data_IF_744474523083
#
_entry.id   IF_744474523083
#
_cell.length_a   1.000
_cell.length_b   1.000
_cell.length_c   1.000
_cell.angle_alpha   90.00
_cell.angle_beta   90.00
_cell.angle_gamma   90.00
#
_symmetry.space_group_name_H-M   'P 1'
#
loop_
_entity.id
_entity.type
_entity.pdbx_description
1 polymer ?
#
# COMPACT_ATOMS: atom_id res chain seq x y z
N UNK A 1 -7.72 -22.81 -30.69
CA UNK A 1 -7.37 -21.63 -29.12
C UNK A 1 -7.18 -21.65 -28.04
N UNK A 2 -6.89 -23.31 -27.36
CA UNK A 2 -6.63 -23.38 -26.48
C UNK A 2 -4.56 -23.20 -25.67
N UNK A 3 -3.82 -23.44 -26.98
CA UNK A 3 -2.07 -23.35 -26.59
C UNK A 3 -1.58 -22.31 -26.48
N UNK A 4 -2.33 -20.86 -27.06
CA UNK A 4 -2.04 -19.61 -26.65
C UNK A 4 -2.02 -18.86 -25.77
N UNK A 5 -3.07 -19.59 -24.83
CA UNK A 5 -3.36 -19.11 -23.44
C UNK A 5 -2.50 -20.19 -22.50
N UNK A 6 -2.79 -21.38 -22.28
CA UNK A 6 -1.44 -22.37 -22.04
C UNK A 6 -0.59 -21.77 -20.83
N UNK A 7 0.30 -20.93 -21.38
CA UNK A 7 1.58 -20.54 -21.09
C UNK A 7 0.93 -19.48 -20.21
N UNK A 8 0.05 -18.36 -20.19
CA UNK A 8 -0.94 -17.73 -19.24
C UNK A 8 -1.32 -18.07 -18.01
N UNK A 9 -2.26 -19.22 -18.28
CA UNK A 9 -2.80 -19.97 -17.26
C UNK A 9 -2.03 -20.87 -16.38
N UNK A 10 -1.23 -21.78 -16.60
CA UNK A 10 -0.13 -21.83 -16.11
C UNK A 10 0.40 -20.99 -15.38
N UNK A 11 1.10 -19.81 -15.65
CA UNK A 11 2.13 -18.55 -15.35
C UNK A 11 0.82 -17.87 -13.84
N UNK A 12 -0.52 -17.69 -14.24
CA UNK A 12 -1.49 -17.21 -13.23
C UNK A 12 -1.47 -18.42 -12.22
N UNK A 13 -1.92 -19.89 -12.41
CA UNK A 13 -2.00 -20.97 -11.29
C UNK A 13 -0.74 -20.56 -10.31
N UNK A 14 0.74 -20.32 -11.16
CA UNK A 14 2.24 -20.92 -10.25
C UNK A 14 1.65 -19.04 -9.82
N UNK A 15 1.16 -18.16 -9.78
CA UNK A 15 0.83 -16.58 -8.83
C UNK A 15 -0.02 -16.84 -7.96
N UNK A 16 -0.27 -17.93 -7.49
CA UNK A 16 -1.89 -18.55 -6.62
C UNK A 16 -1.15 -17.39 -5.27
N UNK A 17 -0.09 -17.30 -4.62
CA UNK A 17 0.13 -16.93 -3.55
C UNK A 17 0.08 -15.32 -3.38
N UNK A 18 0.33 -14.74 -4.52
CA UNK A 18 0.58 -13.13 -4.70
C UNK A 18 -0.89 -13.10 -5.96
N UNK A 19 -2.05 -13.83 -5.69
CA UNK A 19 -3.64 -13.45 -6.33
C UNK A 19 -4.05 -12.32 -5.61
N UNK A 20 -3.96 -12.36 -3.96
CA UNK A 20 -4.92 -11.28 -3.30
C UNK A 20 -3.67 -9.87 -3.87
N UNK A 21 -2.72 -10.05 -3.70
CA UNK A 21 -2.23 -8.36 -4.02
C UNK A 21 -2.31 -8.35 -5.55
N UNK A 22 -2.27 -9.20 -6.35
CA UNK A 22 -2.39 -8.40 -8.04
C UNK A 22 -3.48 -8.35 -8.46
N UNK A 23 -4.84 -8.89 -7.96
CA UNK A 23 -6.10 -8.79 -7.90
C UNK A 23 -6.17 -7.28 -7.34
N UNK A 24 -5.76 -6.75 -6.19
CA UNK A 24 -5.74 -5.99 -5.21
C UNK A 24 -4.81 -5.03 -6.07
N UNK A 25 -4.25 -4.84 -6.22
CA UNK A 25 -3.53 -3.60 -7.07
C UNK A 25 -4.06 -3.22 -8.29
N UNK A 26 -4.34 -4.58 -9.50
CA UNK A 26 -5.11 -4.12 -10.48
C UNK A 26 -6.25 -3.71 -10.56
N UNK A 27 -7.53 -3.89 -9.09
CA UNK A 27 -8.86 -3.27 -8.25
C UNK A 27 -8.65 -1.82 -8.57
N UNK A 28 -7.39 -1.33 -7.45
CA UNK A 28 -7.26 -0.45 -7.30
C UNK A 28 -6.88 0.33 -8.28
N UNK A 29 -5.53 -0.01 -9.47
CA UNK A 29 -5.76 1.01 -10.37
C UNK A 29 -6.80 1.38 -11.36
N UNK A 30 -7.23 0.52 -11.39
CA UNK A 30 -8.85 0.39 -12.54
C UNK A 30 -9.77 1.13 -11.82
N UNK A 31 -9.85 1.14 -10.06
CA UNK A 31 -10.58 2.33 -9.50
C UNK A 31 -9.88 3.58 -9.89
N UNK A 32 -9.05 4.01 -9.52
CA UNK A 32 -8.08 5.06 -10.00
C UNK A 32 -8.33 5.99 -11.26
N UNK A 33 -8.49 4.81 -12.24
CA UNK A 33 -8.86 5.13 -13.49
C UNK A 33 -10.25 5.73 -13.67
N UNK A 34 -10.93 5.03 -12.83
CA UNK A 34 -12.60 5.83 -12.68
C UNK A 34 -12.26 6.98 -12.21
N UNK A 35 -11.87 6.79 -10.54
CA UNK A 35 -11.60 8.36 -10.38
C UNK A 35 -11.20 9.38 -10.64
N UNK A 36 -10.17 8.98 -11.16
CA UNK A 36 -9.73 10.08 -12.46
C UNK A 36 -10.72 10.55 -13.55
N UNK A 37 -11.01 9.10 -13.85
CA UNK A 37 -12.05 10.13 -15.09
C UNK A 37 -13.28 10.95 -14.22
N UNK A 38 -13.80 10.57 -13.30
CA UNK A 38 -14.49 11.21 -12.50
C UNK A 38 -14.11 12.72 -12.33
N UNK A 39 -13.13 12.96 -11.33
CA UNK A 39 -12.60 14.40 -11.12
C UNK A 39 -11.90 15.44 -12.27
N UNK A 40 -11.82 14.40 -13.51
CA UNK A 40 -11.81 15.27 -14.67
C UNK A 40 -12.62 15.42 -15.10
N UNK A 41 -13.88 14.79 -15.49
CA UNK A 41 -14.91 15.23 -16.30
C UNK A 41 -16.12 15.87 -15.53
N UNK A 42 -16.06 15.64 -14.10
CA UNK A 42 -17.38 16.52 -13.54
C UNK A 42 -16.50 17.83 -12.22
N UNK A 43 -14.99 17.52 -12.30
CA UNK A 43 -14.48 18.92 -11.68
C UNK A 43 -13.53 19.36 -12.25
N UNK A 44 -13.05 19.33 -13.11
CA UNK A 44 -11.85 19.99 -14.01
C UNK A 44 -12.78 20.51 -15.26
N UNK A 45 -14.36 20.25 -15.14
CA UNK A 45 -14.81 20.61 -16.42
C UNK A 45 -14.40 20.38 -18.09
N UNK A 46 -13.42 19.23 -18.27
CA UNK A 46 -12.45 18.48 -19.10
C UNK A 46 -13.03 18.25 -20.20
N UNK A 47 -14.39 17.94 -20.68
CA UNK A 47 -15.41 17.87 -21.48
C UNK A 47 -15.25 18.75 -22.39
N UNK A 48 -15.16 20.29 -21.57
CA UNK A 48 -15.45 21.22 -22.72
C UNK A 48 -14.53 22.45 -22.35
N UNK A 49 -13.40 22.34 -21.62
CA UNK A 49 -12.23 23.25 -21.68
C UNK A 49 -11.34 22.68 -22.83
N UNK A 50 -11.08 23.97 -23.62
CA UNK A 50 -10.18 23.34 -24.80
C UNK A 50 -8.82 22.87 -24.21
N UNK A 51 -8.12 23.75 -23.41
CA UNK A 51 -6.27 23.28 -23.01
C UNK A 51 -6.51 22.04 -22.35
N UNK A 52 -7.55 21.38 -22.17
CA UNK A 52 -8.05 19.63 -21.58
C UNK A 52 -8.05 18.87 -22.92
N UNK A 53 -8.41 19.38 -23.66
CA UNK A 53 -8.26 18.03 -25.13
C UNK A 53 -7.51 16.89 -25.40
N UNK A 54 -6.25 17.46 -25.36
CA UNK A 54 -5.48 16.80 -25.38
C UNK A 54 -5.35 15.64 -24.68
N UNK A 55 -5.74 15.34 -23.23
CA UNK A 55 -5.74 14.83 -22.07
C UNK A 55 -7.31 13.43 -22.56
N UNK A 56 -8.68 14.38 -23.04
CA UNK A 56 -9.71 14.03 -22.86
C UNK A 56 -10.15 12.55 -23.88
N UNK A 57 -9.73 12.26 -24.73
CA UNK A 57 -9.37 11.07 -25.33
C UNK A 57 -8.33 9.67 -24.45
N UNK A 58 -7.77 10.35 -23.88
CA UNK A 58 -6.85 9.38 -22.89
C UNK A 58 -7.97 8.84 -21.57
N UNK A 59 -8.08 9.89 -20.92
CA UNK A 59 -9.47 10.15 -19.83
C UNK A 59 -10.84 9.03 -20.34
N UNK A 60 -11.14 9.04 -21.67
CA UNK A 60 -12.17 8.60 -22.08
C UNK A 60 -11.98 6.69 -21.89
N UNK A 61 -10.75 6.57 -22.73
CA UNK A 61 -10.07 5.13 -22.84
C UNK A 61 -9.66 4.68 -21.68
N UNK A 62 -9.14 5.39 -20.62
CA UNK A 62 -8.74 5.08 -19.03
C UNK A 62 -10.39 4.60 -18.47
N UNK A 63 -11.27 5.80 -18.42
CA UNK A 63 -12.80 5.31 -17.94
C UNK A 63 -12.81 4.05 -18.44
N UNK A 64 -12.95 3.66 -19.74
CA UNK A 64 -13.44 2.56 -20.20
C UNK A 64 -12.54 1.04 -19.93
N UNK A 65 -11.16 1.21 -19.82
CA UNK A 65 -10.72 0.36 -19.62
C UNK A 65 -11.26 -0.30 -17.91
N UNK A 66 -10.65 1.06 -17.01
CA UNK A 66 -10.76 0.67 -15.51
C UNK A 66 -12.34 -0.05 -15.01
N UNK A 67 -13.28 1.20 -16.03
CA UNK A 67 -14.51 0.40 -15.43
C UNK A 67 -14.75 -0.59 -15.97
N UNK A 68 -14.36 -1.71 -17.12
CA UNK A 68 -14.03 -2.80 -17.61
C UNK A 68 -13.93 -3.71 -16.78
N UNK A 69 -12.38 -3.64 -16.66
CA UNK A 69 -11.48 -4.19 -15.39
C UNK A 69 -12.64 -4.06 -14.19
N UNK A 70 -12.74 -3.58 -13.42
CA UNK A 70 -13.49 -3.85 -12.40
C UNK A 70 -14.55 -4.19 -12.05
N UNK A 71 -15.60 -4.42 -13.37
CA UNK A 71 -16.68 -5.54 -13.34
C UNK A 71 -16.10 -7.34 -12.73
N UNK A 72 -15.23 -7.50 -13.73
CA UNK A 72 -14.12 -8.74 -13.64
C UNK A 72 -12.64 -9.16 -12.62
N UNK A 73 -12.43 -7.83 -12.32
CA UNK A 73 -11.46 -7.89 -11.31
C UNK A 73 -11.59 -7.72 -9.90
N UNK A 74 -12.58 -6.40 -9.83
CA UNK A 74 -13.39 -6.43 -8.43
C UNK A 74 -13.82 -7.44 -7.17
N UNK A 75 -14.77 -8.16 -7.98
CA UNK A 75 -15.75 -9.14 -7.41
C UNK A 75 -14.36 -10.32 -7.02
N UNK A 76 -13.55 -10.52 -7.66
CA UNK A 76 -12.60 -11.48 -7.35
C UNK A 76 -12.18 -11.51 -6.14
N UNK A 77 -11.53 -9.51 -6.58
CA UNK A 77 -10.84 -9.09 -5.36
C UNK A 77 -11.55 -9.47 -4.13
N UNK A 78 -12.75 -9.10 -4.07
CA UNK A 78 -13.82 -8.50 -2.83
C UNK A 78 -13.48 -10.09 -2.42
N UNK A 79 -13.98 -11.17 -3.14
CA UNK A 79 -13.86 -12.49 -2.69
C UNK A 79 -12.50 -13.31 -1.39
N UNK A 80 -10.92 -12.84 -2.58
CA UNK A 80 -10.19 -12.98 -1.91
C UNK A 80 -9.84 -12.31 -0.54
N UNK A 81 -9.95 -10.96 -0.23
CA UNK A 81 -10.16 -10.19 0.38
C UNK A 81 -10.91 -10.42 1.70
N UNK A 82 -12.30 -10.91 1.19
CA UNK A 82 -13.07 -11.81 2.55
C UNK A 82 -12.57 -12.66 3.27
N UNK A 83 -12.45 -13.71 2.30
CA UNK A 83 -11.31 -15.22 2.56
C UNK A 83 -10.23 -14.75 3.45
N UNK A 84 -8.83 -13.59 3.09
CA UNK A 84 -8.26 -13.22 3.91
C UNK A 84 -8.45 -12.41 5.09
N UNK A 85 -9.30 -11.92 5.36
CA UNK A 85 -9.80 -11.20 6.29
C UNK A 85 -10.29 -12.38 7.12
N UNK A 86 -11.69 -13.19 7.11
CA UNK A 86 -11.63 -14.47 7.73
C UNK A 86 -10.57 -15.36 8.33
N UNK A 87 -9.65 -15.55 7.27
CA UNK A 87 -8.42 -16.20 7.72
C UNK A 87 -7.66 -15.66 9.32
N UNK A 88 -7.11 -13.95 8.63
CA UNK A 88 -6.91 -13.43 9.68
C UNK A 88 -7.83 -13.41 11.00
N UNK A 89 -9.16 -13.33 10.80
CA UNK A 89 -9.72 -13.55 12.34
C UNK A 89 -9.34 -14.87 12.98
N UNK A 90 -9.49 -15.73 12.02
CA UNK A 90 -9.03 -16.89 12.75
C UNK A 90 -8.07 -17.46 13.54
N UNK A 91 -7.24 -16.97 12.46
CA UNK A 91 -5.29 -16.89 13.16
C UNK A 91 -5.46 -16.25 14.48
N UNK A 92 -6.27 -14.73 14.52
CA UNK A 92 -6.19 -13.91 16.14
C UNK A 92 -7.09 -15.13 17.00
N UNK A 93 -8.04 -15.84 16.94
CA UNK A 93 -8.63 -16.49 18.04
C UNK A 93 -7.45 -17.90 18.38
N UNK A 94 -7.21 -17.84 20.07
CA UNK A 94 -7.17 -18.67 20.96
C UNK A 94 -7.48 -19.71 21.21
N UNK A 95 -9.23 -19.61 21.81
CA UNK A 95 -9.41 -20.98 21.78
C UNK A 95 -9.94 -21.57 21.32
N UNK A 96 -9.33 -23.10 21.54
CA UNK A 96 -8.96 -24.54 20.81
C UNK A 96 -10.60 -24.84 20.48
N UNK A 97 -11.71 -24.10 21.20
CA UNK A 97 -13.16 -24.93 21.07
C UNK A 97 -13.67 -24.17 19.41
N UNK A 98 -13.17 -23.07 19.78
CA UNK A 98 -13.55 -22.10 18.55
C UNK A 98 -12.81 -22.06 17.07
N UNK A 99 -11.74 -22.38 17.52
CA UNK A 99 -10.72 -22.84 16.16
C UNK A 99 -11.18 -24.16 15.87
N UNK A 100 -11.98 -25.01 16.64
CA UNK A 100 -12.45 -26.43 16.19
C UNK A 100 -13.44 -26.19 15.37
N UNK A 101 -14.56 -24.97 15.56
CA UNK A 101 -15.53 -24.42 15.06
C UNK A 101 -15.68 -24.16 13.71
N UNK A 102 -14.71 -23.61 13.58
CA UNK A 102 -14.59 -22.75 12.30
C UNK A 102 -13.39 -23.50 11.45
N UNK A 103 -13.01 -24.42 11.81
CA UNK A 103 -11.73 -25.12 11.29
C UNK A 103 -12.59 -25.64 9.47
N UNK A 104 -13.48 -26.03 9.37
CA UNK A 104 -13.36 -25.88 7.97
C UNK A 104 -13.06 -24.53 7.17
N UNK A 105 -14.32 -23.94 7.32
CA UNK A 105 -14.15 -22.74 7.05
C UNK A 105 -12.46 -22.17 6.23
N UNK A 106 -12.03 -22.39 7.81
CA UNK A 106 -10.30 -21.47 7.61
C UNK A 106 -9.49 -22.01 7.05
N UNK A 107 -9.78 -24.06 6.76
CA UNK A 107 -8.79 -24.52 5.91
C UNK A 107 -9.42 -24.40 4.46
N UNK A 108 -10.68 -23.80 4.14
CA UNK A 108 -11.30 -23.83 2.53
C UNK A 108 -10.81 -22.22 1.99
N UNK A 109 -10.47 -20.96 3.40
CA UNK A 109 -10.07 -19.85 2.97
C UNK A 109 -8.36 -19.86 2.84
N UNK A 110 -7.58 -20.58 3.92
CA UNK A 110 -6.31 -20.84 3.61
C UNK A 110 -5.93 -21.35 2.54
N UNK A 111 -6.76 -22.56 1.58
CA UNK A 111 -6.46 -23.13 0.76
C UNK A 111 -6.71 -22.34 -0.60
N UNK A 112 -7.67 -21.11 -0.51
CA UNK A 112 -7.88 -20.04 -1.54
C UNK A 112 -6.78 -19.33 -1.68
N UNK A 113 -6.30 -18.49 -0.52
CA UNK A 113 -5.20 -17.79 -0.76
C UNK A 113 -3.88 -18.32 -1.23
N UNK A 114 -3.45 -19.91 -1.12
CA UNK A 114 -2.11 -20.26 -0.87
C UNK A 114 -1.91 -21.77 0.10
N UNK A 115 -0.67 -22.14 -0.29
CA UNK A 115 -0.25 -22.90 0.36
C UNK A 115 0.99 -22.56 1.22
N UNK A 116 1.09 -21.15 1.34
CA UNK A 116 1.88 -20.33 2.68
C UNK A 116 0.91 -20.05 3.69
N UNK A 117 -0.46 -19.26 3.15
CA UNK A 117 -1.66 -19.32 3.88
C UNK A 117 -2.58 -20.77 5.17
N UNK A 118 -2.17 -21.99 4.39
CA UNK A 118 -2.57 -23.24 4.54
C UNK A 118 -0.99 -23.62 5.61
N UNK A 119 0.17 -23.21 5.32
CA UNK A 119 1.13 -23.46 6.10
C UNK A 119 0.95 -23.07 7.35
N UNK A 120 0.25 -21.47 7.47
CA UNK A 120 0.65 -20.75 8.74
C UNK A 120 -0.66 -21.10 9.18
N UNK A 121 -1.90 -21.26 8.94
CA UNK A 121 -3.03 -21.87 9.47
C UNK A 121 -2.37 -23.46 10.45
N UNK A 122 -1.78 -24.61 9.57
CA UNK A 122 -1.60 -25.75 10.17
C UNK A 122 -0.58 -25.27 11.47
N UNK A 123 0.64 -24.47 11.20
CA UNK A 123 1.27 -23.69 12.28
C UNK A 123 0.27 -23.40 13.97
N UNK A 124 -0.95 -23.05 13.52
CA UNK A 124 -1.72 -21.83 14.45
C UNK A 124 -2.54 -22.97 14.73
N UNK A 125 -2.89 -24.40 14.21
CA UNK A 125 -3.63 -25.21 15.31
C UNK A 125 -2.79 -26.06 16.18
N UNK A 126 -1.60 -26.47 15.19
CA UNK A 126 -0.29 -27.04 15.92
C UNK A 126 0.03 -26.21 17.40
N UNK A 127 0.09 -24.99 17.32
CA UNK A 127 0.62 -24.37 18.47
C UNK A 127 -0.76 -24.39 19.67
N UNK A 128 -2.06 -23.99 19.25
CA UNK A 128 -3.41 -24.05 19.99
C UNK A 128 -3.74 -25.53 20.60
N UNK A 129 -3.09 -26.57 20.20
CA UNK A 129 -2.96 -28.09 20.12
C UNK A 129 -4.38 -28.80 20.22
N UNK A 130 -4.76 -28.30 18.52
CA UNK A 130 -5.85 -28.49 17.55
C UNK A 130 -5.48 -29.44 16.81
N UNK A 131 -4.13 -29.77 16.37
CA UNK A 131 -4.02 -30.68 15.64
C UNK A 131 -2.35 -31.57 16.64
N UNK A 132 -2.12 -32.32 16.79
CA UNK A 132 -1.01 -32.93 17.38
C UNK A 132 -0.18 -33.16 16.46
N UNK A 133 0.76 -32.52 16.19
CA UNK A 133 2.01 -32.06 15.00
C UNK A 133 3.13 -32.42 15.48
N UNK A 134 4.42 -32.73 15.22
CA UNK A 134 5.67 -32.91 16.09
C UNK A 134 6.47 -31.44 15.97
N UNK A 135 5.79 -30.54 14.30
CA UNK A 135 6.80 -29.21 14.02
C UNK A 135 6.04 -29.00 12.98
N UNK A 136 5.76 -27.11 13.39
CA UNK A 136 5.53 -26.30 12.16
C UNK A 136 5.62 -26.34 10.94
N UNK A 137 4.78 -26.66 9.90
CA UNK A 137 5.54 -26.57 8.15
C UNK A 137 6.52 -25.76 8.39
N UNK A 138 7.70 -25.75 7.51
CA UNK A 138 8.47 -24.64 7.10
C UNK A 138 7.71 -23.49 6.13
N UNK A 139 6.86 -23.98 5.26
CA UNK A 139 6.67 -23.24 4.82
C UNK A 139 5.85 -21.82 5.34
N UNK A 140 5.62 -22.30 6.77
CA UNK A 140 4.96 -21.34 7.19
C UNK A 140 5.81 -19.93 7.77
N UNK A 141 6.96 -20.00 7.57
CA UNK A 141 7.41 -19.12 7.90
C UNK A 141 8.27 -18.48 6.50
N UNK A 142 7.70 -18.67 5.06
CA UNK A 142 7.87 -17.84 4.08
C UNK A 142 6.73 -16.65 4.16
N UNK A 143 7.28 -15.62 3.31
CA UNK A 143 7.09 -14.77 3.01
C UNK A 143 5.90 -14.04 1.82
N UNK A 144 5.01 -13.72 2.09
CA UNK A 144 4.49 -13.45 0.98
C UNK A 144 4.44 -12.11 0.76
N UNK A 145 4.35 -11.22 -0.59
CA UNK A 145 4.27 -9.90 -0.68
C UNK A 145 3.28 -8.80 -0.17
N UNK A 146 2.27 -9.53 0.51
CA UNK A 146 1.23 -8.51 1.25
C UNK A 146 1.64 -8.49 2.51
N UNK A 147 2.59 -9.63 3.03
CA UNK A 147 3.47 -9.20 4.58
C UNK A 147 4.10 -7.69 4.40
N UNK A 148 4.78 -7.64 3.23
CA UNK A 148 5.54 -6.26 3.42
C UNK A 148 4.52 -5.15 3.90
N UNK A 149 3.23 -5.38 3.20
CA UNK A 149 2.18 -4.38 3.59
C UNK A 149 1.89 -4.22 5.04
N UNK A 150 1.30 -5.53 5.24
CA UNK A 150 0.55 -5.92 7.00
C UNK A 150 2.02 -5.40 7.91
N UNK A 151 3.28 -5.79 7.95
CA UNK A 151 3.92 -5.76 8.40
C UNK A 151 4.64 -3.88 8.61
N UNK A 152 4.47 -2.90 7.51
CA UNK A 152 5.07 -1.98 7.83
C UNK A 152 3.89 -0.96 8.42
N UNK A 153 2.39 -1.77 8.07
CA UNK A 153 1.23 -1.01 8.72
C UNK A 153 1.08 -1.22 10.16
N UNK A 154 1.64 -2.47 10.59
CA UNK A 154 1.59 -3.09 11.78
C UNK A 154 2.62 -2.65 12.82
N UNK A 155 3.58 -1.76 12.22
CA UNK A 155 4.88 -2.00 13.36
C UNK A 155 4.83 -0.56 14.47
N UNK A 156 5.51 -1.94 15.31
CA UNK A 156 5.77 -1.04 16.51
C UNK A 156 7.12 -0.51 16.90
N UNK A 157 7.76 -0.90 15.90
CA UNK A 157 9.59 -1.26 15.98
C UNK A 157 9.95 -0.92 14.52
N UNK A 158 9.85 0.39 14.59
CA UNK A 158 10.14 0.93 13.71
C UNK A 158 11.75 1.69 12.89
N UNK A 159 12.75 2.03 12.35
CA UNK A 159 13.76 2.23 12.09
C UNK A 159 14.09 3.07 13.06
N UNK A 160 12.99 3.93 13.27
CA UNK A 160 12.77 5.56 13.76
C UNK A 160 13.40 5.47 15.14
N UNK A 161 12.41 4.66 15.79
CA UNK A 161 12.23 4.12 17.49
C UNK A 161 13.51 3.73 17.51
N UNK A 162 14.05 2.78 16.92
CA UNK A 162 15.71 2.38 17.01
C UNK A 162 16.38 3.64 17.03
N UNK A 163 16.07 4.05 15.89
CA UNK A 163 17.23 5.12 16.24
C UNK A 163 17.32 6.40 17.32
N UNK A 164 15.88 6.47 17.42
CA UNK A 164 15.61 7.38 18.99
C UNK A 164 14.75 7.01 19.34
N UNK A 165 15.00 6.38 20.68
CA UNK A 165 14.52 5.80 21.93
C UNK A 165 13.59 6.67 22.55
N UNK A 166 12.57 7.00 22.17
CA UNK A 166 11.37 7.42 22.85
C UNK A 166 10.16 6.36 22.42
N UNK A 167 9.05 6.67 23.17
CA UNK A 167 8.22 5.95 23.71
C UNK A 167 7.10 5.96 22.86
N UNK A 168 6.80 7.05 21.98
CA UNK A 168 6.44 7.64 20.97
C UNK A 168 6.19 6.98 19.82
N UNK A 169 7.52 7.15 19.12
CA UNK A 169 7.63 5.96 18.21
C UNK A 169 7.58 4.60 17.95
N UNK A 170 7.73 4.39 19.01
CA UNK A 170 7.35 2.56 19.13
C UNK A 170 5.55 2.47 19.49
N UNK A 171 4.99 3.98 19.46
CA UNK A 171 3.51 3.26 19.20
C UNK A 171 2.88 3.13 17.94
N UNK A 172 1.76 2.42 17.33
CA UNK A 172 1.28 2.05 16.24
C UNK A 172 0.91 3.32 15.38
N UNK A 173 0.18 4.16 16.06
CA UNK A 173 -0.37 5.18 15.63
C UNK A 173 0.15 6.23 15.14
N UNK A 174 1.19 6.11 15.32
CA UNK A 174 2.34 7.19 15.56
C UNK A 174 3.44 6.72 14.21
N UNK A 175 3.48 5.34 13.91
CA UNK A 175 4.62 4.69 12.57
C UNK A 175 3.41 5.19 12.11
N UNK A 176 1.84 4.76 11.69
CA UNK A 176 1.23 4.81 10.54
C UNK A 176 0.86 6.75 10.19
N UNK A 177 0.63 7.41 11.06
CA UNK A 177 0.69 8.80 10.78
C UNK A 177 1.59 8.84 10.32
N UNK A 178 3.22 8.37 10.58
CA UNK A 178 4.56 8.98 10.04
C UNK A 178 4.59 8.35 8.32
N UNK A 179 4.06 7.22 8.55
CA UNK A 179 3.97 6.68 6.85
C UNK A 179 2.77 7.04 5.70
N UNK A 180 1.95 7.56 6.56
CA UNK A 180 0.79 8.37 5.96
C UNK A 180 1.29 9.35 4.95
N UNK A 181 1.44 10.49 6.05
CA UNK A 181 2.56 12.00 5.79
C UNK A 181 3.66 11.64 5.26
N UNK A 182 4.26 10.92 5.01
CA UNK A 182 5.78 11.03 4.15
C UNK A 182 5.25 10.37 2.78
N UNK A 183 4.28 9.60 2.91
CA UNK A 183 3.76 9.08 1.46
C UNK A 183 3.18 10.07 0.66
N UNK A 184 2.14 10.75 1.51
CA UNK A 184 1.57 11.64 0.56
C UNK A 184 2.58 12.91 0.86
N UNK A 185 3.12 13.57 1.03
CA UNK A 185 4.12 14.39 0.94
C UNK A 185 5.14 14.07 -0.12
N UNK A 186 5.66 13.26 -0.07
CA UNK A 186 6.58 12.49 -1.18
C UNK A 186 5.59 12.51 -2.62
N UNK A 187 4.63 11.70 -2.77
CA UNK A 187 4.05 11.75 -3.89
C UNK A 187 3.29 13.07 -4.30
N UNK A 188 2.72 14.16 -3.36
CA UNK A 188 2.45 15.12 -3.81
C UNK A 188 3.34 16.45 -4.18
N UNK A 189 5.04 15.83 -3.57
CA UNK A 189 6.23 16.81 -4.65
C UNK A 189 6.54 16.44 -5.28
N UNK A 190 6.43 14.88 -5.59
CA UNK A 190 6.82 14.25 -7.25
C UNK A 190 5.99 15.17 -8.29
N UNK A 191 4.34 14.91 -7.78
CA UNK A 191 3.24 15.91 -8.50
C UNK A 191 3.86 17.21 -8.75
N UNK A 192 3.72 17.97 -7.78
CA UNK A 192 4.74 19.26 -7.97
C UNK A 192 5.53 19.25 -8.88
N UNK A 193 6.67 18.73 -9.03
CA UNK A 193 7.93 18.59 -9.80
C UNK A 193 7.52 18.34 -11.08
N UNK A 194 6.55 17.23 -11.32
CA UNK A 194 6.25 16.60 -12.55
C UNK A 194 5.22 17.92 -13.21
N UNK A 195 3.80 17.91 -12.57
CA UNK A 195 2.69 18.61 -12.68
C UNK A 195 2.49 19.63 -12.67
N UNK A 196 2.85 20.38 -11.70
CA UNK A 196 2.85 21.36 -10.79
C UNK A 196 1.18 21.29 -10.12
N UNK A 197 1.27 22.31 -8.96
CA UNK A 197 0.27 22.64 -8.32
C UNK A 197 0.22 23.94 -7.92
N UNK A 198 0.89 25.25 -8.53
CA UNK A 198 0.37 26.45 -8.63
C UNK A 198 -0.07 27.19 -9.57
N UNK A 199 -0.60 27.95 -9.92
CA UNK A 199 -1.44 28.57 -10.47
C UNK A 199 -0.69 29.84 -11.31
N UNK A 200 -0.19 29.28 -12.88
CA UNK A 200 0.36 30.64 -13.89
C UNK A 200 -0.41 32.13 -14.04
N UNK A 201 0.13 32.43 -14.89
CA UNK A 201 -0.73 34.06 -14.98
C UNK A 201 -1.84 33.92 -15.97
N UNK A 202 -1.85 32.61 -16.50
CA UNK A 202 -2.94 32.40 -17.43
C UNK A 202 -4.74 32.04 -16.63
N UNK A 203 -3.73 31.61 -15.36
CA UNK A 203 -4.99 31.33 -14.27
C UNK A 203 -4.94 29.83 -14.38
N UNK A 204 -4.01 28.96 -15.09
CA UNK A 204 -4.16 27.91 -15.16
C UNK A 204 -3.36 27.21 -13.82
N UNK A 205 -3.64 25.68 -13.50
CA UNK A 205 -2.72 24.72 -12.46
C UNK A 205 -1.42 24.25 -13.10
N UNK A 206 -0.46 25.28 -13.72
CA UNK A 206 0.90 23.96 -14.51
C UNK A 206 1.94 24.63 -13.89
N UNK A 207 1.96 25.34 -13.20
CA UNK A 207 3.10 25.57 -12.35
C UNK A 207 3.86 24.96 -11.24
N UNK A 208 5.22 24.40 -11.39
CA UNK A 208 5.47 23.98 -9.71
C UNK A 208 6.12 25.09 -9.37
N UNK A 209 5.04 24.52 -7.73
CA UNK A 209 5.89 25.44 -6.52
C UNK A 209 7.51 25.60 -6.59
N UNK A 210 7.60 26.43 -6.04
CA UNK A 210 9.46 26.57 -6.15
C UNK A 210 8.78 26.89 -4.54
N UNK A 211 10.18 25.36 -3.42
CA UNK A 211 9.29 26.00 -2.07
C UNK A 211 9.59 26.62 -1.53
N UNK A 212 11.20 27.05 -1.39
CA UNK A 212 12.18 27.81 -1.13
C UNK A 212 11.68 29.29 -1.20
N UNK A 213 10.98 29.60 -2.38
CA UNK A 213 10.69 31.44 -2.88
C UNK A 213 9.45 31.32 -2.47
N UNK A 214 8.56 30.69 -2.18
CA UNK A 214 7.08 30.26 -1.45
C UNK A 214 7.08 30.46 0.20
N UNK A 215 8.14 29.74 0.49
CA UNK A 215 8.61 30.25 1.78
C UNK A 215 8.77 31.63 2.47
N UNK A 216 9.64 32.16 1.70
CA UNK A 216 10.41 33.28 1.94
C UNK A 216 9.32 34.37 1.26
N UNK A 217 8.34 33.98 0.41
CA UNK A 217 7.55 35.16 -0.06
C UNK A 217 7.94 35.72 -1.33
N UNK A 218 9.21 35.34 -2.00
CA UNK A 218 10.11 35.59 -2.67
C UNK A 218 9.24 35.73 -4.32
N UNK A 219 9.03 36.31 -5.20
CA UNK A 219 8.40 36.74 -6.36
C UNK A 219 9.38 36.39 -7.64
N UNK A 220 9.24 35.33 -8.70
CA UNK A 220 8.12 34.44 -9.12
C UNK A 220 7.05 33.51 -8.10
N UNK A 221 7.79 32.88 -7.73
CA UNK A 221 7.45 31.80 -6.32
C UNK A 221 6.95 30.50 -7.24
N UNK A 222 7.01 30.11 -8.37
CA UNK A 222 6.63 29.12 -8.88
C UNK A 222 7.24 29.37 -10.82
N UNK A 223 7.15 28.03 -11.38
CA UNK A 223 7.97 28.75 -12.83
C UNK A 223 7.41 27.09 -13.62
N UNK A 224 7.08 26.99 -14.69
CA UNK A 224 6.38 26.02 -15.74
C UNK A 224 7.02 24.68 -15.17
N UNK A 225 6.17 23.81 -15.55
CA UNK A 225 6.20 22.51 -14.95
C UNK A 225 6.60 21.95 -16.40
N UNK A 226 7.45 20.70 -16.33
CA UNK A 226 8.26 20.48 -15.23
C UNK A 226 9.28 20.94 -15.06
N UNK A 227 9.69 21.49 -13.37
CA UNK A 227 10.74 22.12 -12.89
C UNK A 227 11.33 21.19 -12.18
N UNK A 228 12.72 20.81 -12.46
CA UNK A 228 13.14 20.24 -11.78
C UNK A 228 14.75 20.74 -11.04
N UNK A 229 14.75 22.13 -11.13
CA UNK A 229 16.00 22.97 -10.75
C UNK A 229 15.64 23.58 -8.99
N UNK A 230 14.96 23.08 -8.35
CA UNK A 230 14.38 23.71 -7.44
C UNK A 230 15.41 22.52 -6.32
N UNK A 231 16.16 23.23 -5.84
CA UNK A 231 16.61 22.27 -4.94
C UNK A 231 15.87 22.17 -3.57
N UNK A 232 15.30 23.45 -3.24
CA UNK A 232 14.24 22.98 -1.85
C UNK A 232 13.09 21.96 -2.11
N UNK A 233 12.58 21.47 -3.15
CA UNK A 233 11.66 20.80 -3.66
C UNK A 233 12.74 19.44 -3.73
N UNK A 234 13.91 18.95 -4.08
CA UNK A 234 14.57 18.01 -4.12
C UNK A 234 14.91 17.30 -2.47
N UNK A 235 15.10 18.53 -1.70
CA UNK A 235 15.35 18.18 -0.20
C UNK A 235 14.24 18.04 0.38
N UNK A 236 12.86 18.32 -0.17
CA UNK A 236 11.82 17.99 0.80
C UNK A 236 11.79 17.03 0.27
N UNK A 237 11.99 16.51 -0.77
CA UNK A 237 11.76 14.76 -1.41
C UNK A 237 12.58 13.60 -0.89
N UNK A 238 13.34 14.25 -0.58
CA UNK A 238 14.41 13.53 -0.25
C UNK A 238 14.32 13.36 1.60
N UNK A 239 13.65 14.28 1.91
CA UNK A 239 13.10 13.93 3.43
C UNK A 239 12.17 12.99 3.57
N UNK A 240 11.31 13.22 2.94
CA UNK A 240 10.22 12.77 2.81
C UNK A 240 10.42 11.55 2.59
N UNK A 241 11.19 10.60 1.58
CA UNK A 241 11.57 9.16 1.06
C UNK A 241 12.54 9.24 2.26
N UNK A 242 13.41 9.81 3.02
CA UNK A 242 14.06 9.19 3.99
C UNK A 242 13.73 9.17 5.16
N UNK A 243 12.01 9.79 5.69
CA UNK A 243 11.19 9.56 6.72
C UNK A 243 10.13 8.25 6.64
N UNK A 244 10.28 8.39 5.43
CA UNK A 244 9.34 6.83 4.80
C UNK A 244 9.74 5.46 4.79
N UNK A 245 11.22 5.73 4.63
CA UNK A 245 12.14 4.81 4.86
C UNK A 245 12.38 4.38 6.45
N UNK A 246 12.56 5.40 7.35
CA UNK A 246 12.67 5.10 8.94
C UNK A 246 11.29 4.82 9.24
N UNK A 247 10.22 4.48 8.63
CA UNK A 247 8.69 4.13 9.07
C UNK A 247 8.89 2.76 8.80
N UNK A 248 9.85 2.15 8.11
CA UNK A 248 10.07 0.55 8.18
C UNK A 248 10.38 -0.28 8.89
N UNK A 249 9.74 -1.16 9.33
CA UNK A 249 9.90 -2.01 10.41
C UNK A 249 11.38 -2.12 10.30
N UNK A 250 12.28 -2.01 11.41
CA UNK A 250 13.79 -2.85 11.65
C UNK A 250 14.26 -3.98 11.50
N UNK A 251 15.08 -4.47 10.77
CA UNK A 251 15.31 -5.71 10.67
C UNK A 251 16.29 -6.29 12.41
N UNK A 252 16.00 -7.26 12.40
CA UNK A 252 16.34 -8.31 13.39
C UNK A 252 15.30 -8.22 14.80
N UNK A 253 16.08 -8.45 16.12
CA UNK A 253 15.31 -8.74 17.21
C UNK A 253 14.93 -7.22 18.05
N UNK A 254 13.99 -7.15 18.57
CA UNK A 254 13.16 -6.22 19.42
C UNK A 254 14.80 -5.46 20.47
N UNK A 255 15.44 -4.81 20.60
CA UNK A 255 16.04 -4.45 21.90
C UNK A 255 15.03 -4.00 22.73
N UNK A 256 15.27 -5.03 24.12
CA UNK A 256 14.49 -5.32 25.57
C UNK A 256 15.19 -3.84 26.21
N UNK A 257 14.41 -3.34 26.78
CA UNK A 257 14.49 -1.84 27.53
C UNK A 257 14.75 -2.05 28.64
N UNK A 258 16.19 -1.24 28.59
CA UNK A 258 17.14 -1.29 29.75
C UNK A 258 16.16 0.11 30.90
N UNK A 259 15.02 -0.17 31.72
CA UNK A 259 14.81 0.36 32.69
C UNK A 259 16.14 0.57 33.47
N UNK A 260 16.56 1.74 33.44
CA UNK A 260 17.64 2.34 33.89
C UNK A 260 16.61 2.31 35.62
N UNK A 261 16.44 1.66 36.37
CA UNK A 261 15.92 2.17 37.99
C UNK A 261 16.99 3.46 38.59
N UNK A 262 16.08 4.18 38.09
CA UNK A 262 16.72 5.48 38.79
C UNK A 262 16.93 5.06 40.73
N UNK A 263 18.08 4.74 40.95
CA UNK A 263 18.36 4.81 42.50
C UNK A 263 18.36 5.90 42.93
N UNK A 264 17.03 6.04 44.06
CA UNK A 264 16.60 6.96 44.83
C UNK A 264 18.00 7.44 45.92
#
# INVERSE_FOLDING_TARGET
MSKLLAPFKNWWEGQRERHLFILGTLSFISFSMVMWAIVFFFFLDGAQVEDLEHMRTGTWIGLFIGFTALIFIGPEFIHYQGQWSYLMQTLNLTSRAELGRERKEAEEAAKTLGAIWSARLKAHYIEHGLLRGRSAPEEANQTVPEDFVINWWATDDSRLSRVINIEMFREQWFNRSLAFVTVSGFLLQLYNMIWGIATSESGARENTLHIWEFLNGISPGSYTAPYFDDISGWALLLIMGALMWLSFPAPGDRPEHHVVEEEE
#
